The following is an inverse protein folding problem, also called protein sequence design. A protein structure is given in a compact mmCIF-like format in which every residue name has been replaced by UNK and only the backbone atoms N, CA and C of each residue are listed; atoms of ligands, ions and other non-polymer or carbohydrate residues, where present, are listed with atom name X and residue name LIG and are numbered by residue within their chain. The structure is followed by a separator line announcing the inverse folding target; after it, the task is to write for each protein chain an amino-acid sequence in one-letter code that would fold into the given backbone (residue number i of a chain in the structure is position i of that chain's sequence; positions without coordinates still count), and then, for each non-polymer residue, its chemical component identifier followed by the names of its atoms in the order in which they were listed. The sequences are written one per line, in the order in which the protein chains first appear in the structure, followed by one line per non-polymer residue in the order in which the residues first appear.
data_IF_825891940710
#
_entry.id   IF_825891940710
#
_cell.length_a   1.000
_cell.length_b   1.000
_cell.length_c   1.000
_cell.angle_alpha   90.00
_cell.angle_beta   90.00
_cell.angle_gamma   90.00
#
_symmetry.space_group_name_H-M   'P 1'
#
loop_
_entity.id
_entity.type
_entity.pdbx_description
1 polymer ?
#
# COMPACT_ATOMS: atom_id res chain seq x y z
N UNK A 1 4.43 -26.89 -17.36
CA UNK A 1 4.33 -27.25 -15.80
C UNK A 1 3.27 -26.10 -15.84
N UNK A 2 2.16 -26.42 -15.90
CA UNK A 2 0.91 -25.93 -14.84
C UNK A 2 0.73 -25.37 -13.75
N UNK A 3 0.97 -24.42 -12.69
CA UNK A 3 0.80 -24.18 -11.60
C UNK A 3 -0.94 -24.31 -11.34
N UNK A 4 -1.66 -25.46 -10.77
CA UNK A 4 -2.61 -25.24 -10.44
C UNK A 4 -3.63 -23.91 -9.08
N UNK A 5 -3.75 -23.57 -9.57
CA UNK A 5 -4.37 -22.18 -8.25
C UNK A 5 -6.22 -22.91 -8.36
N UNK A 6 -6.95 -22.90 -6.87
CA UNK A 6 -8.15 -23.25 -6.85
C UNK A 6 -8.98 -22.06 -8.08
N UNK A 7 -10.35 -23.17 -8.34
CA UNK A 7 -10.90 -22.49 -9.35
C UNK A 7 -12.09 -21.03 -8.50
N UNK A 8 -12.62 -20.10 -9.31
CA UNK A 8 -13.69 -19.33 -9.10
C UNK A 8 -14.32 -20.12 -8.20
N UNK A 9 -14.25 -19.33 -6.43
CA UNK A 9 -15.03 -19.02 -5.49
C UNK A 9 -13.76 -17.80 -5.27
N UNK A 10 -15.24 -16.89 -5.35
CA UNK A 10 -15.17 -15.18 -5.02
C UNK A 10 -14.63 -15.61 -3.89
N UNK A 11 -12.71 -15.34 -3.23
CA UNK A 11 -12.63 -16.07 -1.91
C UNK A 11 -13.24 -14.63 -1.00
N UNK A 12 -13.60 -15.52 -0.19
CA UNK A 12 -13.82 -14.47 1.28
C UNK A 12 -12.38 -14.05 1.79
N UNK A 13 -12.64 -12.76 1.77
CA UNK A 13 -11.45 -11.95 2.18
C UNK A 13 -11.30 -12.70 3.76
N UNK A 14 -9.71 -13.01 3.70
CA UNK A 14 -9.20 -13.15 4.92
C UNK A 14 -9.75 -11.98 5.63
N UNK A 15 -10.19 -11.46 6.64
CA UNK A 15 -10.62 -10.25 7.40
C UNK A 15 -8.82 -9.91 8.26
N UNK A 16 -8.89 -8.43 8.10
CA UNK A 16 -8.45 -7.80 9.39
C UNK A 16 -9.12 -8.07 9.93
N UNK A 17 -8.63 -9.01 11.01
CA UNK A 17 -8.55 -8.86 12.54
C UNK A 17 -8.63 -7.91 13.15
N UNK A 18 -9.35 -7.92 14.09
CA UNK A 18 -9.27 -6.81 15.03
C UNK A 18 -7.96 -6.91 15.72
N UNK A 19 -7.28 -7.75 16.20
CA UNK A 19 -6.14 -7.84 16.89
C UNK A 19 -4.99 -6.94 15.92
N UNK A 20 -5.45 -6.99 14.44
CA UNK A 20 -4.31 -5.74 13.78
C UNK A 20 -4.69 -4.97 13.68
N UNK A 21 -5.17 -4.01 14.53
CA UNK A 21 -6.03 -2.77 14.06
C UNK A 21 -5.20 -2.16 15.33
N UNK A 22 -4.84 -2.65 16.48
CA UNK A 22 -4.14 -1.87 17.55
C UNK A 22 -3.05 -2.65 17.86
N UNK A 23 -1.95 -3.38 17.09
CA UNK A 23 -0.54 -3.98 17.58
C UNK A 23 0.12 -2.82 17.75
N UNK A 24 0.80 -2.40 19.32
CA UNK A 24 1.95 -1.94 19.43
C UNK A 24 3.21 -1.96 18.18
N UNK A 25 3.39 -1.34 17.24
CA UNK A 25 4.85 -1.19 16.47
C UNK A 25 5.90 -1.41 17.31
N UNK A 26 6.54 -1.58 18.05
CA UNK A 26 7.43 -1.30 18.93
C UNK A 26 8.20 -2.12 18.84
N UNK A 27 8.38 -2.85 18.16
CA UNK A 27 9.52 -3.63 17.22
C UNK A 27 10.14 -3.10 15.92
N UNK A 28 9.29 -1.63 15.75
CA UNK A 28 9.86 -1.17 14.92
C UNK A 28 10.58 0.13 15.08
N UNK A 29 11.62 0.45 14.37
CA UNK A 29 12.17 1.83 14.94
C UNK A 29 11.36 2.79 14.20
N UNK A 30 11.44 3.70 15.78
CA UNK A 30 10.20 4.82 14.90
C UNK A 30 11.11 6.02 13.83
N UNK A 31 12.38 5.89 13.77
CA UNK A 31 12.68 6.68 12.43
C UNK A 31 11.90 6.00 11.28
N UNK A 32 11.90 4.67 11.18
CA UNK A 32 11.74 3.93 9.80
C UNK A 32 9.97 4.14 9.82
N UNK A 33 9.45 3.91 10.88
CA UNK A 33 7.81 4.41 10.58
C UNK A 33 7.63 6.33 10.17
N UNK A 34 8.14 6.53 10.64
CA UNK A 34 8.10 8.08 10.55
C UNK A 34 8.41 8.17 8.53
N UNK A 35 9.10 7.53 8.22
CA UNK A 35 9.75 7.35 7.08
C UNK A 35 8.27 7.06 5.68
N UNK A 36 7.65 6.15 6.27
CA UNK A 36 6.12 5.01 5.68
C UNK A 36 4.98 6.06 6.27
N UNK A 37 4.72 6.34 7.12
CA UNK A 37 3.65 7.70 6.94
C UNK A 37 4.19 9.16 6.35
N UNK A 38 3.10 10.16 6.29
CA UNK A 38 2.83 10.88 5.92
C UNK A 38 3.36 11.36 4.46
N UNK A 39 3.80 10.25 3.81
CA UNK A 39 4.69 10.51 2.48
C UNK A 39 3.17 9.57 1.74
N UNK A 40 3.25 9.82 0.46
CA UNK A 40 1.97 9.40 -1.03
C UNK A 40 2.65 8.31 -1.27
N UNK A 41 2.44 7.19 -1.24
CA UNK A 41 3.13 6.34 -2.11
C UNK A 41 2.41 6.00 -3.49
N UNK A 42 3.49 5.89 -4.50
CA UNK A 42 3.23 4.67 -5.39
C UNK A 42 2.68 3.50 -5.62
N UNK A 43 1.66 2.69 -5.40
CA UNK A 43 2.23 1.50 -5.89
C UNK A 43 1.81 0.31 -6.92
N UNK A 44 2.96 -0.50 -6.39
CA UNK A 44 2.68 -1.25 -7.73
C UNK A 44 3.00 -3.25 -6.96
N UNK A 45 2.40 -3.91 -8.06
CA UNK A 45 3.03 -5.26 -7.48
C UNK A 45 4.37 -5.73 -8.01
N UNK A 46 4.58 -7.00 -7.41
CA UNK A 46 6.43 -7.54 -7.97
C UNK A 46 6.45 -8.78 -7.91
N UNK A 47 6.22 -9.68 -8.69
CA UNK A 47 6.40 -11.18 -8.62
C UNK A 47 7.58 -11.86 -7.55
N UNK A 48 7.51 -12.80 -7.23
CA UNK A 48 8.37 -13.38 -6.66
C UNK A 48 9.92 -12.87 -6.93
N UNK A 49 10.87 -12.79 -5.82
CA UNK A 49 12.01 -12.68 -6.37
C UNK A 49 12.66 -13.87 -6.46
N UNK A 50 13.52 -14.21 -7.40
CA UNK A 50 14.82 -15.28 -7.51
C UNK A 50 15.60 -14.74 -6.94
N UNK A 51 16.39 -15.58 -6.31
CA UNK A 51 17.38 -15.32 -5.33
C UNK A 51 17.74 -14.31 -4.61
N UNK A 52 16.54 -13.44 -4.44
CA UNK A 52 16.91 -12.85 -3.13
C UNK A 52 17.01 -13.15 -2.13
N UNK A 53 18.13 -12.61 -1.23
CA UNK A 53 18.16 -12.67 0.16
C UNK A 53 18.49 -11.45 0.68
N UNK A 54 17.87 -11.31 1.70
CA UNK A 54 18.24 -10.46 3.10
C UNK A 54 19.06 -10.35 4.06
N UNK A 55 20.33 -11.33 3.74
CA UNK A 55 21.87 -11.45 3.80
C UNK A 55 22.59 -10.21 2.88
N UNK A 56 22.45 -10.50 1.86
CA UNK A 56 23.16 -9.47 0.50
C UNK A 56 22.51 -8.11 0.65
N UNK A 57 21.57 -7.40 1.54
CA UNK A 57 21.47 -6.08 1.25
C UNK A 57 22.59 -5.29 0.93
N UNK A 58 24.02 -4.98 1.50
CA UNK A 58 24.56 -3.99 1.25
C UNK A 58 25.31 -4.67 -0.33
N UNK A 59 25.66 -5.97 -0.85
CA UNK A 59 25.80 -6.20 -1.99
C UNK A 59 24.83 -5.53 -3.16
N UNK A 60 23.62 -5.48 -2.86
CA UNK A 60 22.69 -4.78 -3.80
C UNK A 60 22.56 -3.53 -3.53
N UNK A 61 22.95 -2.74 -2.42
CA UNK A 61 22.96 -1.52 -2.78
C UNK A 61 23.89 -0.94 -3.64
N UNK A 62 25.68 -1.36 -3.40
CA UNK A 62 26.79 -1.64 -4.18
C UNK A 62 26.29 -1.50 -5.72
N UNK A 63 25.48 -2.70 -6.20
CA UNK A 63 25.41 -3.36 -7.34
C UNK A 63 24.14 -2.02 -8.17
N UNK A 64 23.02 -1.51 -7.49
CA UNK A 64 21.79 -0.28 -7.82
C UNK A 64 23.00 0.83 -7.73
N UNK A 65 23.94 1.75 -7.12
CA UNK A 65 24.43 2.49 -6.83
C UNK A 65 25.20 2.60 -8.40
N UNK A 66 25.48 1.76 -8.79
CA UNK A 66 26.56 1.26 -9.58
C UNK A 66 25.97 1.28 -10.95
N UNK A 67 24.57 0.53 -11.40
CA UNK A 67 23.65 0.87 -11.82
C UNK A 67 23.11 1.73 -12.20
N UNK A 68 23.13 2.48 -11.33
CA UNK A 68 22.10 4.01 -11.97
C UNK A 68 23.03 4.69 -12.09
N UNK A 69 24.24 4.91 -11.60
CA UNK A 69 25.57 5.57 -12.01
C UNK A 69 25.50 5.30 -13.61
N UNK A 70 25.86 4.17 -14.17
CA UNK A 70 26.31 3.34 -15.56
C UNK A 70 25.03 4.27 -16.19
N UNK A 71 23.68 3.97 -16.13
CA UNK A 71 22.61 4.24 -17.35
C UNK A 71 22.67 5.85 -17.33
N UNK A 72 22.97 6.41 -16.24
CA UNK A 72 23.20 8.24 -16.53
C UNK A 72 24.27 8.44 -17.56
N UNK A 73 25.32 7.79 -17.19
CA UNK A 73 26.65 8.13 -18.00
C UNK A 73 25.62 7.35 -19.69
N UNK A 74 24.91 6.50 -19.78
CA UNK A 74 24.19 5.66 -21.33
C UNK A 74 23.36 7.05 -21.42
N UNK A 75 22.91 7.77 -21.08
CA UNK A 75 21.50 8.37 -21.27
C UNK A 75 22.21 10.05 -21.59
N UNK A 76 23.53 10.60 -21.35
CA UNK A 76 24.08 11.80 -21.55
C UNK A 76 24.47 11.90 -23.09
N UNK A 77 24.39 10.90 -24.13
CA UNK A 77 24.77 11.61 -25.12
C UNK A 77 24.40 13.09 -25.94
N UNK A 78 23.42 13.95 -25.15
CA UNK A 78 23.10 14.46 -25.85
C UNK A 78 23.64 15.96 -25.14
N UNK A 79 23.66 15.92 -23.31
CA UNK A 79 24.22 17.24 -22.47
C UNK A 79 25.52 17.47 -22.48
N UNK A 80 26.24 18.29 -23.41
CA UNK A 80 27.35 18.91 -22.73
C UNK A 80 27.22 19.64 -21.92
N UNK A 81 27.61 19.69 -20.45
CA UNK A 81 27.79 20.54 -19.29
C UNK A 81 26.77 20.00 -18.39
N UNK A 82 26.65 18.76 -18.22
CA UNK A 82 25.09 18.84 -17.03
C UNK A 82 26.30 18.11 -15.92
N UNK A 83 26.68 18.83 -14.73
CA UNK A 83 26.72 18.50 -13.62
C UNK A 83 25.88 17.33 -12.77
N UNK A 84 27.22 16.32 -12.57
CA UNK A 84 27.06 14.89 -12.13
C UNK A 84 26.75 15.05 -10.84
N UNK A 85 25.14 14.82 -10.26
CA UNK A 85 25.36 14.25 -8.92
C UNK A 85 25.51 12.67 -8.46
N UNK A 86 26.39 12.44 -7.02
CA UNK A 86 26.83 11.12 -6.87
C UNK A 86 26.01 10.82 -5.92
N UNK A 87 25.27 9.53 -6.42
CA UNK A 87 24.12 8.69 -6.60
C UNK A 87 24.66 7.57 -5.01
N UNK A 88 23.99 7.80 -3.76
CA UNK A 88 24.08 6.85 -3.10
C UNK A 88 23.14 6.26 -2.49
N UNK A 89 23.25 4.49 -2.54
CA UNK A 89 21.91 3.99 -2.02
C UNK A 89 22.22 2.70 -0.89
N UNK A 90 21.13 3.07 -0.20
CA UNK A 90 20.98 1.85 1.41
C UNK A 90 19.76 1.10 1.04
N UNK A 91 20.21 -0.17 1.24
CA UNK A 91 19.19 -1.07 1.47
C UNK A 91 19.13 -1.38 3.16
N UNK A 92 17.64 -1.49 3.68
CA UNK A 92 17.88 -1.88 5.34
C UNK A 92 16.31 -2.52 5.54
N UNK A 93 16.97 -3.54 6.30
CA UNK A 93 15.51 -4.07 6.54
C UNK A 93 14.49 -3.57 7.13
N UNK A 94 13.41 -3.54 7.61
CA UNK A 94 12.61 -3.05 8.54
C UNK A 94 11.58 -4.34 9.37
N UNK A 95 12.12 -4.76 10.45
CA UNK A 95 11.92 -5.91 11.45
C UNK A 95 10.80 -4.81 12.37
N UNK A 96 9.87 -6.10 12.44
CA UNK A 96 8.87 -6.15 13.04
C UNK A 96 7.47 -5.81 12.28
N UNK A 97 7.69 -5.63 11.21
CA UNK A 97 6.21 -5.71 9.93
C UNK A 97 6.08 -7.21 9.76
N UNK A 98 6.79 -8.19 9.45
CA UNK A 98 6.27 -9.60 9.64
C UNK A 98 5.55 -9.55 10.81
N UNK A 99 4.39 -10.56 10.31
CA UNK A 99 2.94 -10.82 11.33
C UNK A 99 3.09 -12.48 11.52
N UNK A 100 3.74 -13.17 10.20
CA UNK A 100 3.94 -14.55 10.56
C UNK A 100 4.96 -15.04 10.58
N UNK A 101 5.84 -16.39 11.04
CA UNK A 101 6.70 -16.72 10.29
C UNK A 101 7.48 -17.51 8.99
N UNK A 102 6.13 -17.41 8.52
CA UNK A 102 6.46 -17.46 6.62
C UNK A 102 6.25 -16.03 6.00
N UNK A 103 5.94 -14.99 6.57
CA UNK A 103 6.30 -13.50 6.16
C UNK A 103 7.63 -13.32 6.28
N UNK A 104 8.15 -12.52 4.87
CA UNK A 104 9.31 -12.20 4.70
C UNK A 104 9.78 -10.85 5.46
N UNK A 105 10.72 -10.38 5.86
CA UNK A 105 11.08 -8.95 6.08
C UNK A 105 11.08 -8.50 5.49
N UNK A 106 9.99 -6.81 5.60
CA UNK A 106 9.72 -5.83 4.73
C UNK A 106 11.63 -5.18 4.26
N UNK A 107 11.71 -4.69 3.32
CA UNK A 107 13.10 -4.45 2.84
C UNK A 107 12.00 -2.52 2.15
N UNK A 108 13.24 -1.84 2.97
CA UNK A 108 13.38 -0.33 2.68
C UNK A 108 14.95 -0.23 1.14
N UNK A 109 14.17 0.25 0.30
CA UNK A 109 15.10 1.04 -0.34
C UNK A 109 15.17 2.70 -0.69
N UNK A 110 16.39 3.38 -0.63
CA UNK A 110 16.70 4.85 -0.41
C UNK A 110 17.87 5.13 -1.51
N UNK A 111 17.20 5.87 -2.34
CA UNK A 111 18.92 6.59 -2.89
C UNK A 111 18.99 7.87 -3.19
N UNK A 112 20.15 8.28 -2.09
CA UNK A 112 20.36 10.12 -2.12
C UNK A 112 21.20 10.00 -3.00
N UNK A 113 20.70 11.84 -3.01
CA UNK A 113 22.08 12.13 -4.23
C UNK A 113 22.82 12.95 -2.92
N UNK A 114 23.87 13.49 -3.05
CA UNK A 114 24.81 14.30 -2.36
C UNK A 114 25.33 15.10 -4.00
N UNK A 115 25.05 16.94 -4.30
CA UNK A 115 25.04 18.01 -5.06
C UNK A 115 26.71 17.88 -4.85
N UNK A 116 27.31 18.25 -6.13
CA UNK A 116 28.62 18.29 -6.15
C UNK A 116 29.09 19.37 -6.12
N UNK A 117 28.73 20.22 -5.16
CA UNK A 117 29.17 21.99 -4.48
C UNK A 117 28.42 21.77 -3.31
N UNK A 118 27.73 20.56 -2.58
CA UNK A 118 27.73 20.54 -1.21
C UNK A 118 28.85 19.89 -0.61
N UNK A 119 28.78 21.42 0.73
CA UNK A 119 30.43 20.76 1.32
C UNK A 119 30.02 19.48 1.98
N UNK A 120 31.56 18.79 2.66
CA UNK A 120 31.65 17.50 2.82
C UNK A 120 30.78 17.20 3.94
N UNK A 121 30.25 18.00 4.99
CA UNK A 121 29.46 17.92 6.14
C UNK A 121 27.67 17.86 5.44
N UNK A 122 27.48 18.10 4.43
CA UNK A 122 26.05 18.78 3.95
C UNK A 122 26.27 17.11 4.40
N UNK A 123 24.86 16.49 4.70
CA UNK A 123 24.22 15.35 4.62
C UNK A 123 23.58 15.16 3.18
N UNK A 124 24.11 14.09 2.59
CA UNK A 124 23.18 13.52 1.17
C UNK A 124 21.50 13.62 1.79
N UNK A 125 21.12 13.90 0.74
CA UNK A 125 19.68 14.27 0.57
C UNK A 125 19.05 13.30 -0.03
N UNK A 126 18.03 12.36 0.05
CA UNK A 126 17.01 11.12 0.06
C UNK A 126 16.27 12.12 -1.20
N UNK A 127 16.40 11.53 -2.13
CA UNK A 127 15.81 12.02 -3.49
C UNK A 127 14.81 10.71 -4.26
N UNK A 128 15.29 9.52 -3.67
CA UNK A 128 13.80 8.42 -4.27
C UNK A 128 13.86 7.14 -2.66
N UNK A 129 12.40 6.94 -2.46
CA UNK A 129 12.51 5.74 -1.80
C UNK A 129 11.18 4.61 -2.60
N UNK A 130 11.78 3.67 -1.83
CA UNK A 130 11.13 2.19 -2.05
C UNK A 130 10.70 1.25 -0.69
N UNK A 131 9.76 0.57 -1.01
CA UNK A 131 9.60 -0.78 -0.04
C UNK A 131 9.14 -2.16 -0.84
N UNK A 132 9.80 -2.80 -0.46
CA UNK A 132 9.25 -4.14 -0.50
C UNK A 132 8.59 -5.26 0.50
N UNK A 133 7.16 -5.36 0.39
CA UNK A 133 6.56 -5.96 1.58
C UNK A 133 6.01 -7.34 1.31
N UNK A 134 5.50 -7.89 2.61
CA UNK A 134 5.02 -8.98 2.33
C UNK A 134 4.34 -8.95 3.86
N UNK A 135 2.90 -8.68 4.32
CA UNK A 135 3.02 -8.66 5.48
C UNK A 135 1.30 -9.20 5.53
N UNK A 136 1.68 -10.59 6.04
CA UNK A 136 -0.09 -11.56 6.68
C UNK A 136 -0.26 -12.35 4.78
N UNK A 137 0.89 -12.85 4.38
CA UNK A 137 0.87 -13.27 3.29
C UNK A 137 -0.01 -14.83 3.17
N UNK A 138 -0.39 -15.54 2.28
CA UNK A 138 -1.55 -16.77 2.06
C UNK A 138 -0.51 -17.73 2.43
N UNK A 139 -0.38 -18.47 3.73
CA UNK A 139 0.89 -18.95 3.68
C UNK A 139 0.67 -20.54 2.92
N UNK A 140 -0.32 -20.73 2.18
CA UNK A 140 0.01 -21.90 1.49
C UNK A 140 0.59 -21.71 -0.06
N UNK A 141 0.49 -20.44 -0.14
CA UNK A 141 1.14 -19.56 -1.15
C UNK A 141 2.32 -19.78 -1.03
N UNK A 142 3.13 -19.24 -0.05
CA UNK A 142 3.62 -18.73 0.31
C UNK A 142 4.89 -20.06 0.47
N UNK A 143 4.36 -21.20 1.38
CA UNK A 143 5.08 -22.26 1.68
C UNK A 143 5.45 -23.40 0.17
N UNK A 144 4.41 -22.80 -0.74
CA UNK A 144 4.43 -23.70 -2.40
C UNK A 144 5.21 -22.81 -3.17
N UNK A 145 5.86 -21.70 -3.14
CA UNK A 145 6.89 -21.48 -3.88
C UNK A 145 8.56 -21.91 -3.38
N UNK A 146 9.10 -22.77 -4.62
CA UNK A 146 10.11 -23.23 -4.35
C UNK A 146 11.54 -21.94 -3.64
N UNK A 147 12.29 -23.17 -2.94
CA UNK A 147 13.00 -21.90 -1.96
C UNK A 147 13.71 -20.92 -2.54
N UNK A 148 14.43 -21.06 -3.88
CA UNK A 148 15.33 -19.71 -4.22
C UNK A 148 14.12 -18.45 -4.50
N UNK A 149 13.12 -18.48 -4.43
CA UNK A 149 12.01 -17.43 -4.55
C UNK A 149 11.79 -16.66 -3.19
N UNK A 150 12.14 -15.36 -2.78
CA UNK A 150 11.33 -14.82 -1.84
C UNK A 150 9.70 -13.66 -2.67
N UNK A 151 8.82 -14.11 -1.91
CA UNK A 151 7.29 -13.28 -1.84
C UNK A 151 7.70 -11.84 -1.14
N UNK A 152 7.91 -11.20 -2.09
CA UNK A 152 7.71 -9.58 -1.02
C UNK A 152 6.59 -8.83 -2.40
N UNK A 153 5.35 -9.17 -2.18
CA UNK A 153 4.47 -8.91 -3.43
C UNK A 153 4.44 -7.74 -3.75
N UNK A 154 4.47 -6.52 -2.45
CA UNK A 154 3.88 -4.94 -2.34
C UNK A 154 4.78 -4.52 -2.64
N UNK A 155 4.89 -3.37 -4.06
CA UNK A 155 6.32 -2.35 -3.60
C UNK A 155 5.20 -1.10 -3.79
N UNK A 156 5.90 -0.40 -2.88
CA UNK A 156 5.73 0.88 -2.60
C UNK A 156 6.94 1.82 -2.86
N UNK A 157 7.07 3.21 -3.97
CA UNK A 157 7.76 3.83 -4.37
C UNK A 157 7.43 5.33 -4.15
N UNK A 158 8.80 6.32 -3.82
CA UNK A 158 8.31 8.02 -3.68
C UNK A 158 9.45 8.14 -4.70
N UNK A 159 9.26 9.67 -5.37
CA UNK A 159 10.37 9.96 -5.93
C UNK A 159 10.57 10.24 -7.37
N UNK A 160 11.92 10.82 -8.17
CA UNK A 160 11.18 10.71 -9.37
C UNK A 160 10.51 9.72 -9.98
N UNK A 161 10.08 9.75 -11.17
CA UNK A 161 9.67 8.58 -12.23
C UNK A 161 10.53 7.94 -12.85
N UNK A 162 11.76 8.40 -13.23
CA UNK A 162 13.13 7.77 -13.87
C UNK A 162 13.71 7.11 -12.98
N UNK A 163 13.97 7.78 -11.79
CA UNK A 163 14.77 6.75 -10.59
C UNK A 163 13.87 5.46 -10.24
N UNK A 164 12.28 5.56 -10.15
CA UNK A 164 11.57 4.67 -9.80
C UNK A 164 12.02 3.52 -11.33
N UNK A 165 11.81 4.00 -12.25
CA UNK A 165 11.99 2.98 -13.45
C UNK A 165 13.30 2.67 -13.37
N UNK A 166 14.21 2.90 -13.17
CA UNK A 166 15.87 2.32 -13.21
C UNK A 166 15.90 1.33 -11.96
N UNK A 167 15.56 1.71 -10.59
CA UNK A 167 14.99 0.82 -9.67
C UNK A 167 14.07 -0.37 -10.40
N UNK A 168 13.28 -0.36 -10.50
CA UNK A 168 12.62 -1.42 -10.77
C UNK A 168 13.25 -2.44 -12.29
N UNK A 169 13.92 -1.55 -13.08
CA UNK A 169 14.44 -2.37 -13.68
C UNK A 169 15.64 -3.00 -13.51
N UNK A 170 16.65 -2.63 -12.42
CA UNK A 170 17.59 -3.41 -11.85
C UNK A 170 17.21 -4.62 -11.21
N UNK A 171 15.53 -4.46 -10.40
CA UNK A 171 15.28 -5.41 -9.16
C UNK A 171 14.80 -6.76 -10.39
N UNK A 172 14.16 -6.05 -11.95
CA UNK A 172 13.70 -7.29 -12.70
C UNK A 172 14.86 -7.58 -13.13
N UNK A 173 15.95 -6.86 -13.64
CA UNK A 173 17.41 -7.99 -14.64
C UNK A 173 18.08 -8.41 -13.23
N UNK A 174 17.81 -8.19 -12.12
CA UNK A 174 18.84 -8.83 -10.80
C UNK A 174 18.30 -10.40 -10.37
N UNK A 175 16.94 -9.98 -10.13
CA UNK A 175 16.19 -11.01 -9.45
C UNK A 175 15.17 -11.67 -10.39
N UNK A 176 14.70 -11.68 -11.79
CA UNK A 176 14.23 -12.52 -13.00
C UNK A 176 12.47 -12.07 -12.39
N UNK A 177 12.45 -10.93 -12.04
CA UNK A 177 11.04 -10.32 -11.71
C UNK A 177 10.31 -9.33 -12.55
N UNK A 178 8.75 -9.81 -12.41
CA UNK A 178 7.99 -8.40 -13.22
C UNK A 178 7.23 -6.99 -12.24
N UNK A 179 6.95 -6.39 -12.79
CA UNK A 179 6.56 -5.36 -11.93
C UNK A 179 5.33 -5.32 -12.69
N UNK A 180 4.00 -4.15 -12.12
CA UNK A 180 2.73 -4.16 -12.75
C UNK A 180 2.45 -2.86 -11.64
N UNK A 181 1.57 -1.77 -11.99
CA UNK A 181 0.49 -0.87 -11.51
C UNK A 181 -0.12 -1.71 -10.54
N UNK A 182 -0.58 -1.54 -9.39
CA UNK A 182 -1.54 -2.17 -8.28
C UNK A 182 -2.42 -0.70 -7.68
N UNK A 183 -3.36 -0.77 -9.04
CA UNK A 183 -4.76 -0.20 -9.30
C UNK A 183 -5.81 -0.24 -7.89
N UNK A 184 -5.81 0.52 -7.13
CA UNK A 184 -6.81 0.41 -6.26
C UNK A 184 -8.26 0.36 -6.25
N UNK A 185 -8.79 -0.66 -6.71
CA UNK A 185 -10.23 -0.83 -7.17
C UNK A 185 -11.36 -0.19 -6.18
N UNK A 186 -12.06 0.19 -6.49
CA UNK A 186 -13.66 0.88 -5.97
C UNK A 186 -13.78 -0.56 -4.58
N UNK A 187 -13.98 -1.71 -4.79
CA UNK A 187 -13.83 -2.29 -3.38
C UNK A 187 -12.66 -1.70 -2.57
N UNK A 188 -11.61 -1.82 -2.85
CA UNK A 188 -10.33 -1.71 -1.39
C UNK A 188 -10.67 -0.16 -1.49
N UNK A 189 -10.78 0.42 -2.10
CA UNK A 189 -11.47 2.16 -1.25
C UNK A 189 -12.88 2.04 -0.59
N UNK A 190 -13.23 1.37 -0.83
CA UNK A 190 -14.66 0.87 0.10
C UNK A 190 -14.20 0.44 1.57
N UNK A 191 -13.10 -0.54 1.34
CA UNK A 191 -12.60 -1.30 2.56
C UNK A 191 -11.88 -0.43 3.35
N UNK A 192 -10.96 0.55 2.65
CA UNK A 192 -10.03 1.22 3.40
C UNK A 192 -11.09 2.73 4.13
N UNK A 193 -12.08 2.92 3.68
CA UNK A 193 -13.10 3.57 4.33
C UNK A 193 -13.70 3.57 5.86
N UNK A 194 -14.08 2.10 5.24
CA UNK A 194 -14.68 1.52 6.61
C UNK A 194 -13.76 1.05 7.75
N UNK A 195 -12.36 0.51 6.76
CA UNK A 195 -11.19 0.48 7.71
C UNK A 195 -10.80 1.75 8.69
N UNK A 196 -11.22 3.12 7.89
CA UNK A 196 -10.71 4.13 8.80
C UNK A 196 -11.62 4.65 9.45
N UNK A 197 -12.70 4.49 8.97
CA UNK A 197 -14.52 5.24 10.19
C UNK A 197 -14.19 3.92 11.40
N UNK A 198 -13.60 2.96 11.37
CA UNK A 198 -13.69 1.90 12.64
C UNK A 198 -12.67 2.43 13.65
N UNK A 199 -11.75 3.21 12.85
CA UNK A 199 -10.65 3.96 14.12
C UNK A 199 -10.59 5.44 14.47
N UNK A 200 -12.34 5.20 14.48
CA UNK A 200 -12.27 6.67 15.01
C UNK A 200 -12.16 7.17 16.45
N UNK A 201 -11.88 6.14 17.09
CA UNK A 201 -11.98 5.79 18.34
C UNK A 201 -10.78 6.63 19.12
N UNK A 202 -9.36 6.48 18.53
CA UNK A 202 -8.46 7.25 19.04
C UNK A 202 -7.59 8.55 18.44
N UNK A 203 -8.50 9.18 17.08
CA UNK A 203 -7.44 9.94 16.32
C UNK A 203 -7.88 11.21 16.08
N UNK A 204 -8.99 11.39 16.89
CA UNK A 204 -9.63 12.43 16.57
C UNK A 204 -9.72 12.80 15.03
N UNK A 205 -10.51 12.25 14.04
CA UNK A 205 -11.02 12.20 12.71
C UNK A 205 -11.55 13.53 12.81
N UNK A 206 -11.49 14.04 11.62
CA UNK A 206 -12.50 15.80 11.68
C UNK A 206 -13.55 15.38 10.42
N UNK A 207 -12.64 14.08 9.27
CA UNK A 207 -13.87 14.00 7.86
C UNK A 207 -13.57 13.15 7.46
N UNK A 208 -14.66 12.04 6.79
CA UNK A 208 -14.58 11.27 5.96
C UNK A 208 -14.87 11.93 4.73
N UNK A 209 -13.84 12.03 3.72
CA UNK A 209 -14.09 12.06 2.25
C UNK A 209 -13.63 11.50 1.21
N UNK A 210 -15.05 11.83 0.59
CA UNK A 210 -14.92 10.66 -1.10
C UNK A 210 -15.31 11.05 -1.69
N UNK A 211 -14.27 10.89 -2.93
CA UNK A 211 -14.59 11.47 -4.44
C UNK A 211 -15.05 10.46 -5.28
N UNK A 212 -16.27 10.74 -5.84
CA UNK A 212 -16.58 10.04 -7.43
C UNK A 212 -16.90 10.74 -8.57
N UNK A 213 -16.67 9.69 -9.65
CA UNK A 213 -16.88 10.39 -10.81
C UNK A 213 -17.83 9.74 -11.55
N UNK A 214 -18.78 10.47 -12.07
CA UNK A 214 -20.57 9.94 -12.06
C UNK A 214 -20.12 10.22 -13.89
N UNK A 215 -20.77 9.41 -14.40
CA UNK A 215 -20.35 9.27 -16.06
C UNK A 215 -21.53 9.74 -16.81
N UNK A 216 -21.37 11.11 -16.64
CA UNK A 216 -22.60 11.87 -17.41
C UNK A 216 -21.16 12.69 -18.21
N UNK A 217 -22.07 13.36 -19.27
CA UNK A 217 -21.24 14.21 -20.51
C UNK A 217 -21.28 16.04 -19.57
N UNK A 218 -20.71 16.63 -19.64
CA UNK A 218 -19.14 16.00 -19.92
C UNK A 218 -19.34 15.15 -18.12
N UNK A 219 -17.83 15.01 -17.76
CA UNK A 219 -17.92 13.79 -15.99
C UNK A 219 -18.21 14.77 -15.25
N UNK A 220 -19.06 14.59 -14.15
CA UNK A 220 -19.83 15.18 -12.70
C UNK A 220 -18.91 14.44 -11.45
N UNK A 221 -18.09 15.20 -11.20
CA UNK A 221 -16.84 15.56 -9.88
C UNK A 221 -17.98 15.51 -8.84
N UNK A 222 -18.39 14.56 -7.83
CA UNK A 222 -18.55 14.66 -6.94
C UNK A 222 -17.82 14.53 -5.44
N UNK A 223 -17.48 16.14 -4.44
CA UNK A 223 -17.06 15.75 -2.88
C UNK A 223 -17.84 15.69 -2.29
N UNK A 224 -18.29 14.41 -1.51
CA UNK A 224 -18.94 13.71 -0.48
C UNK A 224 -18.01 14.03 0.85
N UNK A 225 -18.39 14.95 1.51
CA UNK A 225 -17.78 14.62 2.84
C UNK A 225 -18.68 14.82 4.10
N UNK A 226 -18.01 13.78 5.07
CA UNK A 226 -18.86 12.90 5.84
C UNK A 226 -18.31 13.59 7.35
N UNK A 227 -19.00 14.47 8.07
CA UNK A 227 -18.58 14.44 9.87
C UNK A 227 -17.79 12.78 10.32
N UNK A 228 -17.10 13.01 10.75
CA UNK A 228 -16.61 11.68 11.59
C UNK A 228 -17.46 10.64 12.56
N UNK A 229 -18.02 11.66 13.35
CA UNK A 229 -18.83 10.75 14.24
C UNK A 229 -20.71 10.66 13.73
N UNK A 230 -21.08 10.76 12.67
CA UNK A 230 -22.35 10.45 11.81
C UNK A 230 -21.56 9.33 11.02
N UNK A 231 -20.38 9.14 10.27
CA UNK A 231 -19.95 8.16 9.72
C UNK A 231 -19.52 6.91 10.81
N UNK A 232 -19.13 7.42 11.55
CA UNK A 232 -19.40 6.28 12.84
C UNK A 232 -20.43 5.67 13.62
N UNK A 233 -21.20 6.57 13.76
CA UNK A 233 -22.63 6.18 14.07
C UNK A 233 -23.56 5.44 13.03
N UNK A 234 -22.74 5.56 12.05
CA UNK A 234 -23.66 4.96 10.35
C UNK A 234 -23.07 3.34 10.16
N UNK A 235 -21.26 3.74 10.77
CA UNK A 235 -20.69 2.10 11.10
C UNK A 235 -20.91 1.46 12.20
N UNK A 236 -21.50 1.87 13.31
CA UNK A 236 -21.99 1.07 14.41
C UNK A 236 -23.50 0.63 14.41
N UNK A 237 -24.40 1.43 13.58
CA UNK A 237 -25.49 0.65 13.61
C UNK A 237 -25.60 -0.37 12.07
N UNK A 238 -24.53 -0.49 11.19
CA UNK A 238 -24.40 -1.63 10.61
C UNK A 238 -23.40 -3.08 10.90
N UNK A 239 -22.87 -2.48 12.19
CA UNK A 239 -22.84 -3.47 12.95
C UNK A 239 -23.90 -4.56 14.22
N UNK A 240 -24.33 -3.66 14.62
CA UNK A 240 -25.78 -3.35 15.96
C UNK A 240 -26.43 -4.56 14.97
N UNK A 241 -26.58 -4.54 13.53
CA UNK A 241 -27.77 -5.40 13.05
C UNK A 241 -26.74 -6.89 12.72
N UNK A 242 -25.25 -7.07 12.75
CA UNK A 242 -25.11 -8.12 12.47
C UNK A 242 -24.70 -8.79 13.68
N UNK A 243 -24.24 -8.36 14.53
CA UNK A 243 -24.05 -8.60 15.60
C UNK A 243 -25.01 -9.48 16.78
N UNK A 244 -26.35 -9.70 16.13
CA UNK A 244 -27.40 -10.13 16.73
C UNK A 244 -27.64 -11.47 16.28
N UNK A 245 -27.64 -11.70 15.11
CA UNK A 245 -26.87 -13.05 14.93
C UNK A 245 -26.14 -13.78 14.98
N UNK A 246 -24.79 -13.51 15.52
CA UNK A 246 -24.11 -14.00 16.05
C UNK A 246 -23.67 -14.35 17.37
N UNK A 247 -24.68 -14.10 18.34
CA UNK A 247 -24.13 -14.07 19.84
C UNK A 247 -23.92 -15.77 20.03
N UNK A 248 -22.67 -16.27 19.57
CA UNK A 248 -22.15 -17.76 20.32
C UNK A 248 -20.68 -17.78 20.47
N UNK A 249 -20.23 -16.79 19.75
CA UNK A 249 -18.24 -17.35 19.68
C UNK A 249 -17.55 -15.72 20.38
N UNK A 250 -16.76 -15.94 21.18
CA UNK A 250 -16.27 -14.79 22.00
C UNK A 250 -14.90 -14.72 20.62
N UNK A 251 -15.17 -14.61 19.23
CA UNK A 251 -14.84 -14.48 18.41
C UNK A 251 -14.35 -12.83 17.70
N UNK A 252 -13.29 -12.59 17.81
CA UNK A 252 -12.38 -11.02 17.89
C UNK A 252 -13.18 -10.78 16.20
N UNK A 253 -13.62 -9.73 16.39
CA UNK A 253 -14.35 -8.44 15.80
C UNK A 253 -13.94 -8.19 14.18
N UNK A 254 -13.96 -9.24 13.53
CA UNK A 254 -13.80 -9.12 11.80
C UNK A 254 -14.65 -8.44 11.18
N UNK A 255 -13.68 -7.01 10.60
CA UNK A 255 -14.95 -6.27 9.41
C UNK A 255 -15.48 -7.57 8.33
N UNK A 256 -16.76 -7.14 8.10
CA UNK A 256 -16.84 -8.75 7.09
C UNK A 256 -17.63 -7.59 5.58
N UNK A 257 -17.46 -8.24 4.21
CA UNK A 257 -17.68 -7.68 3.51
C UNK A 257 -19.09 -7.26 3.60
N UNK A 258 -20.00 -8.11 3.69
CA UNK A 258 -21.62 -7.46 4.00
C UNK A 258 -21.45 -6.37 4.76
N UNK A 259 -20.22 -5.85 5.63
CA UNK A 259 -20.83 -4.75 6.74
C UNK A 259 -20.08 -3.35 5.95
N UNK A 260 -19.14 -3.26 5.30
CA UNK A 260 -18.47 -2.86 4.41
C UNK A 260 -19.38 -2.17 3.09
N UNK A 261 -19.99 -3.30 2.53
CA UNK A 261 -21.15 -2.60 1.95
C UNK A 261 -22.25 -2.25 2.09
N UNK A 262 -23.10 -2.71 3.59
CA UNK A 262 -24.11 -1.88 4.14
C UNK A 262 -23.79 0.16 4.36
N UNK A 263 -22.22 -0.36 4.73
CA UNK A 263 -21.78 0.92 5.45
C UNK A 263 -21.83 2.05 4.17
N UNK A 264 -21.28 1.54 2.91
CA UNK A 264 -21.25 2.26 1.59
C UNK A 264 -22.88 2.48 1.55
N UNK A 265 -23.34 1.57 1.17
CA UNK A 265 -24.62 2.05 0.68
C UNK A 265 -25.47 2.53 1.58
N UNK A 266 -25.18 3.01 2.97
CA UNK A 266 -25.68 4.16 3.81
C UNK A 266 -25.76 5.45 3.41
N UNK A 267 -23.84 5.25 3.40
CA UNK A 267 -23.61 7.03 2.80
C UNK A 267 -23.96 6.85 1.39
N UNK A 268 -24.19 6.36 0.69
CA UNK A 268 -24.88 6.70 -1.30
C UNK A 268 -26.50 6.86 -0.70
N UNK A 269 -26.79 6.42 -0.12
CA UNK A 269 -28.33 6.13 0.25
C UNK A 269 -28.84 7.36 1.02
N UNK A 270 -27.76 8.06 1.66
CA UNK A 270 -27.54 9.54 2.50
C UNK A 270 -27.96 10.29 1.69
N UNK A 271 -26.61 10.45 0.60
CA UNK A 271 -26.57 11.39 0.02
C UNK A 271 -27.36 11.48 -1.33
N UNK A 272 -27.99 10.27 -1.23
CA UNK A 272 -29.42 10.48 -2.62
C UNK A 272 -30.91 10.90 -2.17
N UNK A 273 -30.95 10.74 -0.46
CA UNK A 273 -31.95 11.36 -0.20
C UNK A 273 -31.74 12.88 -0.18
N UNK A 274 -30.82 13.64 -0.03
CA UNK A 274 -30.57 14.84 0.01
C UNK A 274 -30.31 15.38 -0.99
N UNK A 275 -29.49 15.06 -2.32
CA UNK A 275 -29.12 15.98 -3.26
C UNK A 275 -29.72 15.14 -4.35
N UNK A 276 -30.43 13.96 -4.42
CA UNK A 276 -30.93 13.21 -5.71
C UNK A 276 -29.85 12.73 -6.62
N UNK A 277 -28.79 12.77 -6.42
CA UNK A 277 -27.71 12.20 -6.89
C UNK A 277 -27.74 10.41 -6.68
N UNK A 278 -27.93 9.95 -7.59
CA UNK A 278 -27.14 8.43 -7.20
C UNK A 278 -25.71 8.39 -7.46
N UNK A 279 -24.62 8.35 -5.83
CA UNK A 279 -23.66 8.00 -6.82
C UNK A 279 -23.50 6.19 -6.99
N UNK A 280 -24.18 5.33 -6.95
CA UNK A 280 -23.84 4.15 -7.22
C UNK A 280 -23.30 3.71 -8.73
N UNK A 281 -24.41 4.82 -9.35
CA UNK A 281 -24.17 5.03 -11.05
C UNK A 281 -22.60 5.19 -11.59
N UNK A 282 -21.73 6.17 -10.37
CA UNK A 282 -20.18 6.31 -10.80
C UNK A 282 -19.00 5.46 -10.01
N UNK A 283 -18.08 6.36 -10.03
CA UNK A 283 -16.93 5.14 -9.10
C UNK A 283 -16.12 6.19 -8.41
N UNK A 284 -16.35 5.48 -7.42
CA UNK A 284 -15.10 6.14 -6.16
C UNK A 284 -13.82 6.01 -6.63
N UNK A 285 -13.04 7.12 -6.63
CA UNK A 285 -12.02 7.12 -7.43
C UNK A 285 -10.93 7.48 -5.86
N UNK A 286 -11.42 8.19 -4.53
CA UNK A 286 -10.40 9.00 -4.09
C UNK A 286 -11.22 8.40 -2.43
N UNK A 287 -10.80 7.73 -1.54
CA UNK A 287 -11.04 8.44 -0.29
C UNK A 287 -9.97 8.64 0.85
N UNK A 288 -10.27 9.39 1.67
CA UNK A 288 -9.49 10.24 2.81
C UNK A 288 -10.01 10.87 3.99
N UNK A 289 -9.43 10.58 4.89
CA UNK A 289 -9.75 10.84 6.60
C UNK A 289 -8.29 11.21 7.13
N UNK A 290 -8.50 11.62 8.60
CA UNK A 290 -7.11 11.90 8.88
C UNK A 290 -5.79 10.85 9.05
N UNK A 291 -6.79 9.66 8.79
CA UNK A 291 -5.50 9.01 9.27
C UNK A 291 -4.96 8.05 7.75
N UNK A 292 -5.43 9.03 6.49
CA UNK A 292 -4.76 8.74 5.26
C UNK A 292 -5.82 9.09 3.83
N UNK A 293 -5.01 8.83 2.98
CA UNK A 293 -5.91 8.82 1.77
C UNK A 293 -5.19 7.86 0.07
N UNK A 294 -6.14 7.55 -0.41
CA UNK A 294 -6.03 6.35 -1.07
C UNK A 294 -6.88 6.77 -2.22
N UNK A 295 -6.35 6.31 -4.00
CA UNK A 295 -6.57 6.85 -5.06
C UNK A 295 -6.87 5.84 -5.53
N UNK A 296 -7.83 5.63 -6.59
CA UNK A 296 -7.91 4.56 -7.83
C UNK A 296 -6.37 4.22 -8.61
N UNK A 297 -5.50 5.21 -8.90
CA UNK A 297 -4.29 5.14 -9.95
C UNK A 297 -3.09 4.61 -8.99
N UNK A 298 -3.51 3.49 -7.45
CA UNK A 298 -2.27 3.02 -7.25
C UNK A 298 -1.40 4.36 -5.99
N UNK A 299 -2.17 5.34 -5.93
CA UNK A 299 -1.86 6.12 -4.64
C UNK A 299 -2.83 6.03 -3.08
N UNK A 300 -1.11 6.01 -2.97
CA UNK A 300 -2.13 5.81 -0.82
C UNK A 300 -1.25 6.66 -0.19
N UNK A 301 -1.63 7.41 0.78
CA UNK A 301 -0.82 8.61 2.02
C UNK A 301 -0.93 7.81 2.93
N UNK A 302 -0.41 6.85 4.49
CA UNK A 302 -0.77 7.32 5.25
C UNK A 302 -0.40 7.91 6.29
N UNK A 303 -1.24 8.18 7.43
CA UNK A 303 -0.55 9.24 8.37
C UNK A 303 -0.68 8.84 9.95
N UNK A 304 -0.66 7.68 10.28
CA UNK A 304 -0.85 7.05 11.28
C UNK A 304 -0.29 5.95 11.17
N UNK A 305 1.03 5.42 12.00
CA UNK A 305 1.83 4.19 12.16
C UNK A 305 0.74 2.88 12.75
N UNK A 306 -0.20 3.49 13.65
CA UNK A 306 -1.11 2.17 14.22
C UNK A 306 -1.61 1.13 13.30
N UNK A 307 -2.26 2.02 12.08
CA UNK A 307 -3.00 1.14 11.47
C UNK A 307 -2.10 0.18 10.16
N UNK A 308 -0.85 1.35 9.98
CA UNK A 308 -0.21 0.64 9.42
C UNK A 308 -0.16 -1.00 8.63
N UNK A 309 -0.05 -1.86 9.69
CA UNK A 309 -0.14 -3.31 9.33
C UNK A 309 -1.51 -3.39 8.33
N UNK A 310 -2.47 -3.15 9.20
CA UNK A 310 -3.58 -3.42 8.45
C UNK A 310 -3.81 -2.99 7.04
N UNK A 311 -3.16 -2.08 6.81
CA UNK A 311 -3.29 -1.39 5.33
C UNK A 311 -2.23 -2.24 4.81
N UNK A 312 -1.18 -2.44 5.15
CA UNK A 312 0.22 -3.41 4.08
C UNK A 312 -0.63 -4.85 4.40
N UNK A 313 -1.38 -5.10 4.86
CA UNK A 313 -2.06 -6.89 4.64
C UNK A 313 -3.20 -6.37 3.11
N UNK A 314 -3.46 -5.47 3.72
CA UNK A 314 -5.12 -5.13 2.40
C UNK A 314 -4.27 -4.81 1.07
N UNK A 315 -3.42 -4.29 1.27
CA UNK A 315 -2.34 -4.43 -0.15
C UNK A 315 -1.64 -5.34 -0.49
N UNK A 316 -0.74 -5.71 0.42
CA UNK A 316 -0.38 -7.01 0.06
C UNK A 316 -1.25 -8.29 -0.74
N UNK A 317 -2.98 -8.63 -0.10
CA UNK A 317 -3.64 -9.26 -0.84
C UNK A 317 -3.91 -8.86 -2.23
N UNK A 318 -4.73 -7.61 -2.29
CA UNK A 318 -4.49 -6.87 -3.59
C UNK A 318 -3.19 -7.35 -4.34
N UNK A 319 -2.12 -7.04 -4.11
CA UNK A 319 -0.92 -7.26 -5.00
C UNK A 319 -0.98 -8.80 -5.37
N UNK A 320 -1.03 -9.82 -4.41
CA UNK A 320 -1.12 -11.09 -4.76
C UNK A 320 -2.41 -11.55 -5.94
N UNK A 321 -2.75 -10.73 -5.44
CA UNK A 321 -4.35 -11.10 -6.32
C UNK A 321 -3.99 -10.22 -7.88
N UNK A 322 -3.17 -9.86 -7.90
CA UNK A 322 -2.92 -8.99 -9.18
C UNK A 322 -1.78 -9.28 -9.95
N UNK A 323 -0.76 -10.22 -9.60
CA UNK A 323 0.26 -10.94 -10.32
C UNK A 323 -0.02 -12.19 -11.58
N UNK A 324 0.51 -11.72 -12.99
CA UNK A 324 0.25 -12.73 -13.79
C UNK A 324 0.71 -13.96 -13.40
N UNK A 325 -0.40 -15.13 -13.90
CA UNK A 325 -0.43 -16.61 -14.01
C UNK A 325 1.02 -16.73 -14.98
#
# INVERSE_FOLDING_TARGET
HRWLIPTEKTPSRPCPQSSLLHRPLEKVKPEHLALLVKTEWQLSYVTPLYQFRHTQLKTYARQLSAFIAAEKQQGLAVEVGGLQNTFKVSFSVLQGLAETNDDPETVLIQVQSKPMFARQEDPPKTVWSGWLSCINGNPEYLQSLPKDFTCLPLFCSKGAEGLSSLVKSWLQRTFDCCFGPLDINQTTLQWLAALWTNCHMETNIQKLKMIWTLPVVPPLQVTYTVDSDDALELWRSTRESSAEKSRGAEDEVCIDFSEVTRFMQGLMSHFYRHFRVDLSAGELNQVSSALGSAKLNGKIKISSSRYLISIFSLLTECALLKMPI
#
